data_IF_250397640302
#
_entry.id   IF_250397640302
#
_cell.length_a   1.000
_cell.length_b   1.000
_cell.length_c   1.000
_cell.angle_alpha   90.00
_cell.angle_beta   90.00
_cell.angle_gamma   90.00
#
_symmetry.space_group_name_H-M   'P 1'
#
loop_
_entity.id
_entity.type
_entity.pdbx_description
1 polymer ?
#
# COMPACT_ATOMS: atom_id res chain seq x y z
N UNK A 1 42.12 -11.12 -3.45
CA UNK A 1 40.89 -11.33 -3.91
C UNK A 1 40.57 -13.14 -4.15
N UNK A 2 40.92 -13.17 -5.48
CA UNK A 2 40.71 -14.45 -6.42
C UNK A 2 41.09 -16.05 -5.28
N UNK A 3 42.28 -15.79 -4.15
CA UNK A 3 42.35 -16.89 -3.21
C UNK A 3 41.09 -17.24 -2.53
N UNK A 4 40.42 -16.25 -1.89
CA UNK A 4 39.41 -16.86 -1.15
C UNK A 4 38.21 -17.45 -1.81
N UNK A 5 37.96 -16.62 -3.11
CA UNK A 5 36.45 -16.99 -3.93
C UNK A 5 37.13 -18.36 -4.71
N UNK A 6 38.12 -18.43 -4.55
CA UNK A 6 38.82 -20.30 -5.46
C UNK A 6 38.84 -20.90 -4.17
N UNK A 7 38.70 -20.54 -3.09
CA UNK A 7 38.82 -21.80 -1.98
C UNK A 7 36.96 -22.10 -1.40
N UNK A 8 36.56 -21.07 -1.99
CA UNK A 8 35.08 -21.89 -1.56
C UNK A 8 34.30 -22.73 -2.49
N UNK A 9 33.54 -23.70 -1.63
CA UNK A 9 32.97 -24.91 -2.60
C UNK A 9 31.98 -24.18 -3.25
N UNK A 10 31.34 -25.22 -4.67
CA UNK A 10 30.09 -24.79 -5.74
C UNK A 10 29.18 -24.03 -5.07
N UNK A 11 28.96 -24.70 -4.12
CA UNK A 11 27.54 -24.58 -3.28
C UNK A 11 27.32 -22.63 -2.79
N UNK A 12 29.06 -22.34 -2.08
CA UNK A 12 28.98 -21.15 -1.26
C UNK A 12 29.15 -19.96 -2.15
N UNK A 13 29.88 -20.25 -4.27
CA UNK A 13 29.67 -19.82 -4.91
C UNK A 13 28.56 -19.54 -5.22
N UNK A 14 27.86 -20.34 -5.51
CA UNK A 14 25.92 -19.94 -5.93
C UNK A 14 25.74 -19.43 -4.68
N UNK A 15 25.50 -19.31 -3.80
CA UNK A 15 24.49 -18.48 -2.72
C UNK A 15 25.35 -17.13 -2.29
N UNK A 16 26.57 -16.85 -2.79
CA UNK A 16 27.42 -15.82 -2.77
C UNK A 16 26.60 -15.08 -4.32
N UNK A 17 26.69 -15.64 -5.31
CA UNK A 17 26.37 -14.92 -6.58
C UNK A 17 24.63 -14.62 -6.44
N UNK A 18 23.72 -15.18 -5.79
CA UNK A 18 22.23 -14.66 -5.43
C UNK A 18 22.26 -13.80 -4.04
N UNK A 19 23.16 -14.13 -3.04
CA UNK A 19 23.04 -13.06 -1.91
C UNK A 19 23.97 -11.79 -2.55
N UNK A 20 24.62 -11.58 -2.93
CA UNK A 20 25.36 -10.23 -3.52
C UNK A 20 24.29 -8.98 -4.28
N UNK A 21 23.59 -9.55 -5.65
CA UNK A 21 22.68 -8.80 -5.99
C UNK A 21 21.35 -8.61 -5.42
N UNK A 22 21.00 -9.45 -4.35
CA UNK A 22 19.77 -9.18 -3.74
C UNK A 22 19.98 -8.40 -2.98
N UNK A 23 20.99 -8.50 -2.11
CA UNK A 23 21.32 -6.99 -0.99
C UNK A 23 21.40 -5.62 -1.57
N UNK A 24 22.19 -6.26 -3.23
CA UNK A 24 22.53 -4.83 -3.55
C UNK A 24 20.89 -3.83 -3.96
N UNK A 25 20.31 -5.10 -4.40
CA UNK A 25 18.92 -4.13 -4.78
C UNK A 25 18.25 -3.65 -3.42
N UNK A 26 18.15 -4.43 -2.05
CA UNK A 26 17.44 -4.04 -0.81
C UNK A 26 18.22 -2.79 -0.23
N UNK A 27 19.44 -2.81 -0.03
CA UNK A 27 20.25 -1.87 -0.15
C UNK A 27 19.81 -0.56 -0.57
N UNK A 28 19.70 -0.54 -1.92
CA UNK A 28 19.22 0.98 -2.65
C UNK A 28 17.98 1.26 -2.43
N UNK A 29 17.38 -0.11 -2.62
CA UNK A 29 15.91 0.37 -1.97
C UNK A 29 15.26 1.04 -0.38
N UNK A 30 16.31 0.67 0.26
CA UNK A 30 16.52 0.57 1.81
C UNK A 30 16.98 3.01 2.13
N UNK A 31 18.27 2.75 0.95
CA UNK A 31 18.75 4.02 0.93
C UNK A 31 17.84 5.08 0.50
N UNK A 32 17.15 4.60 -0.76
CA UNK A 32 16.04 5.67 -1.59
C UNK A 32 14.94 6.02 -0.77
N UNK A 33 14.55 5.03 0.00
CA UNK A 33 13.29 5.16 1.24
C UNK A 33 13.87 5.77 2.64
N UNK A 34 14.78 5.97 3.04
CA UNK A 34 15.30 6.67 3.49
C UNK A 34 15.35 8.36 3.77
N UNK A 35 16.15 8.09 2.08
CA UNK A 35 16.66 10.01 1.55
C UNK A 35 14.78 10.11 1.17
N UNK A 36 14.14 9.79 0.98
CA UNK A 36 12.56 10.60 0.36
C UNK A 36 12.45 10.96 -0.63
N UNK A 37 13.42 11.01 -2.00
CA UNK A 37 13.51 11.08 -3.14
C UNK A 37 12.31 10.90 -3.95
N UNK A 38 10.84 11.22 -3.41
CA UNK A 38 9.64 11.22 -4.04
C UNK A 38 9.29 11.55 -3.36
N UNK A 39 8.89 12.46 -2.62
CA UNK A 39 7.49 13.09 -2.25
C UNK A 39 7.37 13.90 -3.88
N UNK A 40 6.03 13.41 -4.15
CA UNK A 40 5.41 13.59 -5.02
C UNK A 40 4.17 12.92 -5.66
N UNK A 41 3.05 12.74 -4.60
CA UNK A 41 1.90 12.60 -4.88
C UNK A 41 1.56 11.14 -4.32
N UNK A 42 -0.05 11.04 -3.61
CA UNK A 42 -1.06 9.68 -3.00
C UNK A 42 -0.17 8.47 -3.30
N UNK A 43 0.46 8.01 -2.93
CA UNK A 43 0.13 6.59 -2.32
C UNK A 43 1.41 5.67 -3.01
N UNK A 44 2.59 6.66 -3.27
CA UNK A 44 3.90 5.70 -3.96
C UNK A 44 4.75 5.47 -3.14
N UNK A 45 4.95 4.36 -1.83
CA UNK A 45 5.16 4.24 -1.00
C UNK A 45 7.19 3.54 -1.71
N UNK A 46 7.98 4.48 -2.41
CA UNK A 46 9.06 3.97 -2.77
C UNK A 46 9.83 2.69 -2.12
N UNK A 47 9.58 3.14 -0.61
CA UNK A 47 10.09 1.54 -0.13
C UNK A 47 9.42 0.22 -1.00
N UNK A 48 8.00 0.29 -1.14
CA UNK A 48 7.66 -0.48 -1.89
C UNK A 48 8.09 -0.20 -3.48
N UNK A 49 9.05 -1.62 -3.72
CA UNK A 49 9.52 -1.88 -5.45
C UNK A 49 8.08 -1.00 -7.01
N UNK A 50 7.67 -0.70 -6.19
CA UNK A 50 6.23 0.14 -6.80
C UNK A 50 6.83 1.15 -7.54
N UNK A 51 7.53 1.57 -7.20
CA UNK A 51 8.42 3.03 -7.55
C UNK A 51 9.49 2.86 -8.61
N UNK A 52 9.79 1.59 -8.36
CA UNK A 52 10.47 1.04 -9.49
C UNK A 52 9.85 0.54 -10.70
N UNK A 53 9.19 1.45 -11.42
CA UNK A 53 8.74 1.48 -12.94
C UNK A 53 10.04 0.75 -13.32
N UNK A 54 10.45 -0.39 -13.71
CA UNK A 54 10.89 -1.76 -14.60
C UNK A 54 10.33 -0.58 -15.76
N UNK A 55 10.36 0.08 -16.37
CA UNK A 55 10.15 0.46 -17.48
C UNK A 55 11.40 -0.32 -18.35
N UNK A 56 11.35 -1.44 -18.58
CA UNK A 56 12.30 -1.91 -19.76
C UNK A 56 11.06 -1.68 -21.34
N UNK A 57 11.15 -1.03 -21.23
CA UNK A 57 10.83 -0.54 -22.95
C UNK A 57 11.67 -1.56 -23.78
N UNK A 58 10.83 -2.38 -23.80
CA UNK A 58 11.63 -3.35 -24.98
C UNK A 58 11.68 -2.12 -26.45
N UNK A 59 12.68 -1.76 -26.63
CA UNK A 59 13.37 -1.39 -28.23
C UNK A 59 12.91 -2.23 -28.66
N UNK A 60 12.93 -2.40 -29.99
CA UNK A 60 12.00 -3.43 -30.46
C UNK A 60 13.27 -4.61 -31.16
N UNK A 61 14.32 -4.09 -31.21
CA UNK A 61 15.88 -4.88 -31.92
C UNK A 61 16.76 -5.45 -30.75
N UNK A 62 16.76 -5.66 -29.59
CA UNK A 62 17.72 -6.58 -29.19
C UNK A 62 17.30 -7.98 -28.18
N UNK A 63 17.33 -8.71 -28.63
CA UNK A 63 17.07 -10.32 -28.07
C UNK A 63 16.03 -10.88 -28.46
N UNK A 64 15.78 -11.64 -29.84
CA UNK A 64 14.99 -12.52 -29.33
C UNK A 64 14.55 -13.82 -28.70
N UNK A 65 14.35 -13.90 -27.83
CA UNK A 65 13.60 -14.88 -26.83
C UNK A 65 12.73 -15.87 -27.30
N UNK A 66 12.84 -16.82 -27.32
CA UNK A 66 11.39 -17.35 -28.46
C UNK A 66 10.55 -17.19 -26.98
N UNK A 67 9.26 -16.93 -27.47
CA UNK A 67 8.31 -16.76 -27.67
C UNK A 67 7.42 -17.50 -26.16
N UNK A 68 7.10 -16.22 -25.17
CA UNK A 68 6.46 -16.22 -23.84
C UNK A 68 4.77 -15.88 -24.55
N UNK A 69 4.71 -15.80 -25.41
CA UNK A 69 2.99 -15.60 -25.78
C UNK A 69 2.14 -16.82 -25.49
N UNK A 70 2.26 -17.77 -25.17
CA UNK A 70 1.76 -18.72 -24.63
C UNK A 70 1.43 -19.29 -22.91
N UNK A 71 1.29 -17.90 -22.42
CA UNK A 71 0.89 -17.70 -21.27
C UNK A 71 -0.18 -16.66 -20.80
N UNK A 72 -0.61 -16.14 -22.29
CA UNK A 72 -2.13 -15.80 -22.51
C UNK A 72 -3.31 -15.80 -22.10
N UNK A 73 -3.29 -17.27 -21.73
CA UNK A 73 -4.64 -17.54 -22.01
C UNK A 73 -5.20 -18.11 -20.17
N UNK A 74 -4.90 -17.58 -19.40
CA UNK A 74 -5.39 -17.75 -18.27
C UNK A 74 -6.68 -16.01 -18.22
N UNK A 75 -7.87 -16.07 -19.04
CA UNK A 75 -8.45 -15.07 -19.35
C UNK A 75 -9.32 -14.96 -17.35
N UNK A 76 -8.69 -14.52 -16.89
CA UNK A 76 -9.33 -13.72 -15.54
C UNK A 76 -10.32 -12.71 -16.05
N UNK A 77 -11.51 -12.53 -16.06
CA UNK A 77 -12.44 -11.58 -16.42
C UNK A 77 -12.18 -10.41 -15.51
N UNK A 78 -12.22 -8.82 -16.09
CA UNK A 78 -12.46 -7.38 -15.33
C UNK A 78 -11.75 -7.02 -14.67
N UNK A 79 -10.18 -7.50 -14.24
CA UNK A 79 -9.79 -6.67 -13.44
C UNK A 79 -8.64 -5.91 -13.84
N UNK A 80 -8.82 -4.17 -13.48
CA UNK A 80 -7.56 -3.32 -13.98
C UNK A 80 -6.66 -4.05 -13.50
N UNK A 81 -6.05 -2.68 -14.77
CA UNK A 81 -4.25 -3.49 -15.13
C UNK A 81 -3.43 -3.30 -14.19
N UNK A 82 -4.13 -2.10 -13.26
CA UNK A 82 -2.87 -1.80 -12.04
C UNK A 82 -3.22 -2.51 -10.96
N UNK A 83 -4.26 -3.58 -10.94
CA UNK A 83 -4.55 -4.53 -9.77
C UNK A 83 -2.81 -5.50 -9.82
N UNK A 84 -2.72 -6.03 -11.00
CA UNK A 84 -2.26 -7.11 -11.72
C UNK A 84 -0.87 -6.55 -11.17
N UNK A 85 -0.52 -5.42 -11.90
CA UNK A 85 0.75 -4.83 -11.06
C UNK A 85 1.52 -4.63 -10.07
N UNK A 86 0.14 -4.39 -8.97
CA UNK A 86 0.35 -4.39 -7.67
C UNK A 86 0.50 -5.51 -6.97
N UNK A 87 0.09 -6.45 -7.72
CA UNK A 87 0.35 -8.20 -7.19
C UNK A 87 1.80 -8.58 -7.42
N UNK A 88 2.08 -8.19 -8.80
CA UNK A 88 3.14 -8.73 -8.89
C UNK A 88 4.33 -8.13 -8.32
N UNK A 89 4.08 -6.65 -8.00
CA UNK A 89 5.30 -5.71 -7.56
C UNK A 89 5.70 -6.15 -5.82
N UNK A 90 4.21 -6.84 -5.15
CA UNK A 90 4.28 -7.33 -3.74
C UNK A 90 5.26 -8.24 -3.67
N UNK A 91 4.97 -9.30 -5.21
CA UNK A 91 5.72 -10.64 -5.18
C UNK A 91 7.06 -10.45 -4.95
N UNK A 92 7.15 -9.51 -5.63
CA UNK A 92 9.01 -8.85 -6.59
C UNK A 92 9.75 -8.32 -5.38
N UNK A 93 9.27 -7.58 -3.93
CA UNK A 93 9.44 -7.16 -2.87
C UNK A 93 9.97 -8.81 -1.92
N UNK A 94 8.85 -9.61 -2.02
CA UNK A 94 8.63 -10.76 -0.85
C UNK A 94 9.82 -11.97 -1.79
N UNK A 95 10.26 -11.61 -3.07
CA UNK A 95 11.13 -12.73 -2.85
C UNK A 95 12.53 -11.73 -2.76
N UNK A 96 12.75 -10.75 -3.64
CA UNK A 96 14.33 -10.31 -3.07
C UNK A 96 14.11 -10.14 -1.56
N UNK A 97 13.43 -10.13 -0.86
CA UNK A 97 13.84 -10.01 0.81
C UNK A 97 14.37 -11.30 1.58
N UNK A 98 13.27 -12.41 0.59
CA UNK A 98 13.30 -14.11 0.82
C UNK A 98 15.11 -14.62 0.40
N UNK A 99 15.73 -14.38 -0.87
CA UNK A 99 16.52 -14.76 -1.56
C UNK A 99 17.68 -14.60 -0.65
N UNK A 100 17.49 -12.66 0.08
CA UNK A 100 18.46 -12.32 0.66
C UNK A 100 18.48 -12.95 2.32
N UNK A 101 17.16 -13.14 3.02
CA UNK A 101 17.55 -13.99 3.74
C UNK A 101 18.18 -15.53 3.69
N UNK A 102 17.31 -15.94 3.31
CA UNK A 102 17.73 -17.58 2.51
C UNK A 102 19.09 -17.48 2.18
N UNK A 103 19.53 -16.96 1.36
CA UNK A 103 21.30 -16.88 1.15
C UNK A 103 21.94 -16.69 1.88
N UNK A 104 21.69 -15.24 2.95
CA UNK A 104 22.84 -14.83 4.26
C UNK A 104 22.55 -16.17 5.47
N UNK A 105 21.29 -16.51 5.58
CA UNK A 105 21.05 -18.00 6.25
C UNK A 105 21.78 -18.86 6.26
N UNK A 106 21.63 -19.54 4.83
CA UNK A 106 22.72 -20.70 4.65
C UNK A 106 23.87 -20.45 4.48
N UNK A 107 24.58 -19.63 3.84
CA UNK A 107 26.07 -19.58 4.12
C UNK A 107 26.62 -19.47 5.58
N UNK A 108 25.99 -18.53 6.45
CA UNK A 108 26.24 -18.43 8.15
C UNK A 108 25.73 -20.00 8.43
N UNK A 109 24.78 -20.61 8.19
CA UNK A 109 24.56 -21.86 8.62
C UNK A 109 25.96 -22.46 8.15
N UNK A 110 26.23 -22.97 6.99
CA UNK A 110 26.90 -23.99 6.51
C UNK A 110 28.57 -23.42 6.90
N UNK A 111 29.08 -22.37 6.83
CA UNK A 111 30.25 -21.86 7.81
C UNK A 111 30.54 -22.19 9.15
N UNK A 112 29.22 -22.27 9.94
CA UNK A 112 29.33 -23.01 11.54
C UNK A 112 29.50 -24.44 11.24
N UNK A 113 29.68 -24.84 10.69
CA UNK A 113 30.14 -26.19 9.97
C UNK A 113 28.32 -26.91 10.25
N UNK A 114 27.62 -26.83 9.69
CA UNK A 114 26.34 -27.31 9.43
C UNK A 114 26.76 -27.91 8.31
N UNK A 115 26.02 -29.23 8.02
CA UNK A 115 25.73 -29.83 6.42
C UNK A 115 25.34 -28.93 5.89
N UNK A 116 25.68 -29.00 4.45
CA UNK A 116 24.86 -27.76 3.14
C UNK A 116 23.81 -28.13 2.82
N UNK A 117 23.07 -29.31 3.11
CA UNK A 117 21.68 -29.62 2.86
C UNK A 117 20.72 -28.91 4.17
N UNK A 118 21.33 -29.34 5.23
CA UNK A 118 20.41 -28.76 6.52
C UNK A 118 20.80 -27.45 6.41
N UNK A 119 21.98 -26.89 6.02
CA UNK A 119 21.99 -25.02 6.39
C UNK A 119 21.23 -24.41 4.90
N UNK A 120 20.90 -25.33 3.98
CA UNK A 120 20.17 -25.00 3.09
C UNK A 120 18.24 -25.18 3.29
N UNK A 121 18.32 -26.16 4.17
CA UNK A 121 16.54 -26.14 4.98
C UNK A 121 16.51 -25.08 5.90
N UNK A 122 17.11 -24.47 6.65
CA UNK A 122 17.30 -23.61 7.73
C UNK A 122 17.17 -22.62 6.80
N UNK A 123 17.75 -22.29 5.94
CA UNK A 123 17.66 -20.66 5.13
C UNK A 123 16.24 -21.15 4.98
N UNK A 124 15.73 -21.83 3.76
CA UNK A 124 14.44 -22.11 3.08
C UNK A 124 13.43 -21.69 4.31
N UNK A 125 13.35 -22.23 5.70
CA UNK A 125 12.53 -21.81 6.69
C UNK A 125 12.61 -20.45 7.16
N UNK A 126 13.48 -20.12 7.38
CA UNK A 126 13.79 -18.49 7.50
C UNK A 126 13.29 -17.64 6.89
N UNK A 127 13.69 -17.68 5.62
CA UNK A 127 13.20 -17.39 4.24
C UNK A 127 11.63 -16.98 4.49
N UNK A 128 11.08 -18.13 3.96
CA UNK A 128 9.73 -18.48 4.11
C UNK A 128 9.33 -17.52 5.51
N UNK A 129 9.50 -17.91 6.19
CA UNK A 129 9.10 -17.23 7.59
C UNK A 129 9.00 -15.79 7.01
N UNK A 130 10.33 -15.23 7.15
CA UNK A 130 10.56 -13.52 6.73
C UNK A 130 9.13 -13.17 5.64
N UNK A 131 8.84 -13.47 4.39
CA UNK A 131 7.80 -13.15 3.92
C UNK A 131 6.80 -13.50 4.35
N UNK A 132 6.31 -14.33 5.05
CA UNK A 132 4.93 -14.26 5.88
C UNK A 132 5.38 -12.97 6.93
N UNK A 133 6.36 -12.58 7.42
CA UNK A 133 6.27 -11.61 7.88
C UNK A 133 6.37 -10.31 7.39
N UNK A 134 6.76 -10.17 6.08
CA UNK A 134 6.37 -8.69 5.43
C UNK A 134 4.92 -8.43 5.10
N UNK A 135 3.77 -9.71 4.78
CA UNK A 135 2.42 -9.84 4.55
C UNK A 135 1.89 -9.55 5.65
N UNK A 136 2.11 -9.98 6.94
CA UNK A 136 1.85 -9.74 8.37
C UNK A 136 2.05 -8.22 8.58
N UNK A 137 2.68 -7.49 8.49
CA UNK A 137 3.52 -6.26 8.23
C UNK A 137 2.53 -5.27 7.43
N UNK A 138 2.35 -5.92 6.74
CA UNK A 138 1.57 -5.34 5.61
C UNK A 138 -0.45 -5.06 5.72
N UNK A 139 -0.53 -6.42 6.56
CA UNK A 139 -2.02 -6.65 6.85
C UNK A 139 -2.23 -5.89 7.94
N UNK A 140 -1.27 -5.96 9.25
CA UNK A 140 -1.27 -4.62 10.07
C UNK A 140 -1.57 -3.13 10.02
N UNK A 141 -0.63 -3.05 8.64
CA UNK A 141 -0.62 -1.64 8.19
C UNK A 141 -2.10 -1.33 8.00
N UNK A 142 -2.75 -2.24 6.85
CA UNK A 142 -4.34 -1.95 6.52
C UNK A 142 -5.45 -2.01 7.68
N UNK A 143 -4.86 -2.68 8.68
CA UNK A 143 -6.05 -2.93 10.17
C UNK A 143 -6.18 -1.30 10.34
N UNK A 144 -4.45 -0.87 10.56
CA UNK A 144 -4.32 0.62 11.06
C UNK A 144 -4.78 1.64 9.93
N UNK A 145 -5.17 1.61 9.00
CA UNK A 145 -5.89 2.17 8.33
C UNK A 145 -7.43 2.39 8.76
N UNK A 146 -7.72 2.89 9.55
CA UNK A 146 -9.17 2.86 9.83
C UNK A 146 -10.11 3.09 9.08
N UNK A 147 -11.29 2.37 8.65
CA UNK A 147 -12.28 2.76 7.69
C UNK A 147 -12.55 4.06 7.43
N UNK A 148 -12.10 4.76 6.84
CA UNK A 148 -12.70 6.30 6.13
C UNK A 148 -14.26 6.49 5.63
N UNK A 149 -14.75 5.07 6.05
CA UNK A 149 -15.97 5.58 5.83
C UNK A 149 -16.69 5.67 7.19
N UNK A 150 -16.93 6.88 6.72
CA UNK A 150 -18.02 7.82 7.88
C UNK A 150 -19.30 7.01 7.46
N UNK A 151 -19.56 6.87 8.79
CA UNK A 151 -21.26 6.28 8.94
C UNK A 151 -21.97 7.25 9.34
N UNK A 152 -22.80 8.00 8.27
CA UNK A 152 -23.72 9.52 8.15
C UNK A 152 -24.67 9.43 9.52
N UNK A 153 -24.81 8.14 9.52
CA UNK A 153 -25.99 7.89 10.61
C UNK A 153 -25.16 8.06 11.97
N UNK A 154 -24.46 8.12 12.22
CA UNK A 154 -23.76 8.91 13.35
C UNK A 154 -23.55 10.10 13.52
N UNK A 155 -23.87 11.17 12.60
CA UNK A 155 -24.00 12.77 12.68
C UNK A 155 -25.65 12.82 13.15
N UNK A 156 -26.53 11.59 13.15
CA UNK A 156 -27.83 12.31 14.03
C UNK A 156 -27.22 12.53 15.09
N UNK A 157 -28.49 14.14 15.12
CA UNK A 157 -28.77 14.41 16.43
C UNK A 157 -27.09 16.09 16.77
N UNK A 158 -26.15 15.57 16.12
CA UNK A 158 -24.78 16.34 16.26
C UNK A 158 -25.30 17.45 15.87
N UNK A 159 -24.31 18.19 16.31
CA UNK A 159 -24.18 19.88 16.20
C UNK A 159 -23.40 19.69 15.39
N UNK A 160 -23.56 20.43 14.30
CA UNK A 160 -22.24 21.61 13.30
C UNK A 160 -22.70 22.75 13.06
N UNK A 161 -21.62 23.21 12.02
CA UNK A 161 -21.52 24.49 11.39
C UNK A 161 -21.47 24.77 9.94
N UNK A 162 -22.68 25.93 9.42
CA UNK A 162 -22.78 25.51 8.41
C UNK A 162 -21.01 26.50 7.60
N UNK A 163 -20.63 25.62 6.46
CA UNK A 163 -19.51 26.12 5.62
C UNK A 163 -19.90 26.91 5.22
N UNK A 164 -20.65 26.77 3.91
CA UNK A 164 -21.40 26.66 2.45
C UNK A 164 -22.99 27.20 2.72
N UNK A 165 -23.26 28.50 2.01
CA UNK A 165 -24.90 29.03 2.69
C UNK A 165 -25.77 27.79 2.03
N UNK A 166 -26.70 27.21 3.10
CA UNK A 166 -27.38 26.78 2.55
C UNK A 166 -29.01 27.00 1.79
N UNK A 167 -29.27 27.02 0.90
CA UNK A 167 -31.13 27.83 0.33
C UNK A 167 -32.26 27.04 1.06
N UNK A 168 -33.36 27.70 0.84
CA UNK A 168 -34.34 27.37 2.08
C UNK A 168 -34.95 26.53 1.03
N UNK A 169 -36.03 25.36 1.51
CA UNK A 169 -36.97 24.88 0.86
C UNK A 169 -35.89 23.76 0.39
N UNK A 170 -35.11 23.08 0.54
CA UNK A 170 -34.49 21.87 -0.50
C UNK A 170 -34.07 22.41 -1.68
N UNK A 171 -34.02 24.27 -1.69
CA UNK A 171 -33.64 24.82 -3.61
C UNK A 171 -32.58 24.00 -3.47
N UNK A 172 -31.29 23.61 -3.59
CA UNK A 172 -30.28 23.68 -3.13
C UNK A 172 -29.02 22.59 -2.06
N UNK A 173 -28.25 22.48 -2.16
CA UNK A 173 -27.14 21.67 -1.03
C UNK A 173 -26.30 22.41 -0.88
N UNK A 174 -26.15 22.68 0.54
CA UNK A 174 -25.03 23.48 0.67
C UNK A 174 -24.22 22.26 1.72
N UNK A 175 -23.17 23.31 2.82
CA UNK A 175 -21.96 22.27 3.53
C UNK A 175 -22.02 22.48 5.10
N UNK A 176 -21.53 21.58 5.73
CA UNK A 176 -21.83 21.78 7.01
C UNK A 176 -20.22 21.30 7.72
N UNK A 177 -19.67 21.94 8.52
CA UNK A 177 -18.93 20.97 9.38
C UNK A 177 -19.20 20.72 10.67
N UNK A 178 -19.06 19.08 10.86
CA UNK A 178 -19.81 18.49 11.52
C UNK A 178 -18.43 17.35 12.77
N UNK A 179 -18.50 17.27 13.49
CA UNK A 179 -17.41 16.36 14.32
C UNK A 179 -18.01 14.87 14.37
N UNK A 180 -18.05 14.04 13.44
CA UNK A 180 -18.50 12.67 13.18
C UNK A 180 -16.93 11.91 14.00
N UNK A 181 -17.54 10.99 15.08
CA UNK A 181 -16.40 9.80 15.31
C UNK A 181 -15.18 10.41 15.78
N UNK A 182 -14.90 11.48 16.29
CA UNK A 182 -14.02 12.54 16.74
C UNK A 182 -12.93 13.35 15.49
N UNK A 183 -13.44 13.14 14.05
CA UNK A 183 -12.76 14.10 13.14
C UNK A 183 -14.10 15.51 12.50
N UNK A 184 -13.52 16.39 12.82
CA UNK A 184 -14.39 17.37 11.87
C UNK A 184 -14.26 17.04 10.60
N UNK A 185 -15.44 16.44 10.02
CA UNK A 185 -15.83 16.58 8.46
C UNK A 185 -16.60 17.28 7.95
N UNK A 186 -16.69 17.53 6.24
CA UNK A 186 -17.64 18.67 5.92
C UNK A 186 -18.25 17.33 5.07
N UNK A 187 -19.40 17.61 5.36
CA UNK A 187 -21.09 16.83 4.63
C UNK A 187 -21.91 18.07 4.20
N UNK A 188 -22.37 17.64 3.25
CA UNK A 188 -23.21 17.82 2.43
C UNK A 188 -24.64 18.34 2.73
N UNK A 189 -25.33 19.13 2.98
CA UNK A 189 -26.49 19.64 3.85
C UNK A 189 -27.47 20.36 3.67
N UNK A 190 -28.84 19.68 3.60
CA UNK A 190 -29.82 20.46 3.38
C UNK A 190 -30.98 20.72 4.31
N UNK A 191 -31.57 21.87 4.17
CA UNK A 191 -32.85 22.22 5.00
C UNK A 191 -34.17 22.53 4.27
N UNK A 192 -34.97 21.53 5.54
CA UNK A 192 -36.55 21.69 4.74
C UNK A 192 -37.31 23.39 4.94
N UNK A 193 -36.54 24.08 5.98
CA UNK A 193 -36.68 25.34 6.52
C UNK A 193 -37.19 26.42 5.90
N UNK A 194 -37.87 27.44 5.91
CA UNK A 194 -38.20 28.55 4.92
C UNK A 194 -37.21 29.65 5.22
N UNK A 195 -36.13 29.11 5.87
CA UNK A 195 -35.02 30.48 6.04
C UNK A 195 -33.77 29.41 5.64
N UNK A 196 -33.15 30.56 5.09
CA UNK A 196 -32.01 30.63 4.42
C UNK A 196 -30.80 30.49 5.43
N UNK A 197 -30.26 29.40 5.24
CA UNK A 197 -29.12 29.59 6.64
C UNK A 197 -27.39 29.41 6.08
N UNK A 198 -26.74 30.62 6.70
CA UNK A 198 -26.18 31.55 6.09
C UNK A 198 -24.61 30.58 6.68
N UNK A 199 -23.64 30.77 5.89
CA UNK A 199 -21.94 30.31 6.84
C UNK A 199 -21.73 30.85 8.52
N UNK A 200 -21.04 29.91 8.86
CA UNK A 200 -21.00 29.99 10.60
C UNK A 200 -22.38 29.73 11.66
N UNK A 201 -23.32 29.94 10.64
CA UNK A 201 -24.62 28.97 11.77
C UNK A 201 -24.89 28.06 12.32
N UNK A 202 -24.95 27.91 13.57
CA UNK A 202 -24.65 26.60 13.93
C UNK A 202 -26.55 25.99 13.82
N UNK A 203 -25.85 24.69 13.19
CA UNK A 203 -27.13 23.43 13.02
C UNK A 203 -27.33 22.56 13.30
N UNK A 204 -28.30 21.43 13.85
CA UNK A 204 -28.89 20.34 14.39
C UNK A 204 -28.80 19.22 13.39
N UNK A 205 -28.42 18.50 13.21
CA UNK A 205 -28.43 17.02 11.99
C UNK A 205 -30.11 16.64 12.40
N UNK A 206 -31.04 16.81 11.79
CA UNK A 206 -31.65 15.99 12.38
C UNK A 206 -32.40 14.80 11.58
N UNK A 207 -31.79 14.14 9.93
CA UNK A 207 -32.19 13.41 9.29
C UNK A 207 -30.86 12.73 8.47
N UNK A 208 -31.10 11.53 7.92
CA UNK A 208 -30.15 11.42 6.93
C UNK A 208 -30.65 10.41 5.84
N UNK A 209 -30.73 11.51 4.47
CA UNK A 209 -31.38 10.75 3.11
C UNK A 209 -29.91 10.60 2.04
N UNK A 210 -29.76 9.65 1.93
CA UNK A 210 -28.51 8.75 1.68
C UNK A 210 -27.51 9.22 1.89
N UNK A 211 -26.46 10.60 1.30
CA UNK A 211 -25.40 10.59 0.96
C UNK A 211 -25.24 12.44 1.71
N UNK A 212 -26.55 12.67 2.12
CA UNK A 212 -27.12 14.67 2.17
C UNK A 212 -27.38 14.37 3.99
N UNK A 213 -26.99 15.41 4.66
CA UNK A 213 -27.71 15.55 6.06
C UNK A 213 -28.91 16.36 5.84
N UNK A 214 -29.85 16.28 6.58
CA UNK A 214 -30.92 17.03 6.74
C UNK A 214 -30.68 17.67 7.99
N UNK A 215 -30.48 18.91 8.02
CA UNK A 215 -30.12 19.85 9.58
C UNK A 215 -31.46 21.21 9.50
N UNK A 216 -31.44 21.66 10.60
CA UNK A 216 -32.10 22.76 10.87
C UNK A 216 -31.61 23.51 11.81
N UNK A 217 -31.94 24.92 12.00
CA UNK A 217 -31.35 25.78 12.57
C UNK A 217 -30.92 25.39 13.86
N UNK A 218 -29.71 25.37 14.79
CA UNK A 218 -29.89 25.09 16.52
C UNK A 218 -30.43 26.24 16.53
N UNK A 219 -30.96 25.77 18.02
CA UNK A 219 -31.67 26.82 18.63
C UNK A 219 -31.76 26.45 20.14
N UNK A 220 -30.31 25.93 20.66
CA UNK A 220 -29.68 26.09 21.96
C UNK A 220 -30.14 27.40 22.44
#
# INVERSE_FOLDING_TARGET
>A
MNAWWNGLDMLMKVLYCIAVPATLVLLIQTVLSVVGFGQGGAGVDISDTSGLDMDFDPAPDVLDFPDSTDLRDYTIDGGNPSDFSALQLFTLQGIIAFLTVFSWTSIISINSGTPELLGLFIGLVLGLAVMVGVAKLIQLSQRLTENGTINLKNALGGVGTVYITIPPQGGGQGKIMINIQGSYTECSAITMSNTSLPSNTPVRVTDVRGDVLVVEKDTE
#
